data_IF_612427379614
#
_entry.id   IF_612427379614
#
_cell.length_a   1.000
_cell.length_b   1.000
_cell.length_c   1.000
_cell.angle_alpha   90.00
_cell.angle_beta   90.00
_cell.angle_gamma   90.00
#
_symmetry.space_group_name_H-M   'P 1'
#
loop_
_entity.id
_entity.type
_entity.pdbx_description
1 polymer ?
#
# COMPACT_ATOMS: atom_id res chain seq x y z
N UNK A 1 -18.51 4.93 -25.61
CA UNK A 1 -17.18 5.11 -26.26
C UNK A 1 -16.65 4.08 -25.53
N UNK A 2 -15.87 3.19 -26.53
CA UNK A 2 -15.06 1.58 -25.28
C UNK A 2 -14.63 2.20 -24.16
N UNK A 3 -14.62 1.74 -23.04
CA UNK A 3 -13.54 2.07 -21.78
C UNK A 3 -12.48 1.57 -22.06
N UNK A 4 -11.30 2.45 -22.13
CA UNK A 4 -9.89 2.22 -22.43
C UNK A 4 -9.50 1.12 -21.32
N UNK A 5 -8.67 0.34 -21.32
CA UNK A 5 -8.08 -1.05 -20.06
C UNK A 5 -7.91 -0.30 -18.69
N UNK A 6 -7.42 0.96 -18.46
CA UNK A 6 -6.94 1.71 -17.62
C UNK A 6 -8.34 2.45 -16.74
N UNK A 7 -9.06 2.57 -17.63
CA UNK A 7 -10.49 3.16 -16.59
C UNK A 7 -11.10 2.71 -15.59
N UNK A 8 -10.97 3.54 -14.41
CA UNK A 8 -11.40 3.30 -12.95
C UNK A 8 -12.32 3.98 -13.02
N UNK A 9 -13.28 4.54 -14.02
CA UNK A 9 -14.25 5.20 -13.52
C UNK A 9 -15.38 4.59 -12.61
N UNK A 10 -15.92 3.41 -12.32
CA UNK A 10 -16.54 2.82 -11.67
C UNK A 10 -16.01 1.89 -10.36
N UNK A 11 -14.62 2.41 -10.57
CA UNK A 11 -13.76 1.49 -9.44
C UNK A 11 -13.91 2.19 -8.04
N UNK A 12 -13.60 1.63 -7.00
CA UNK A 12 -12.85 1.95 -5.58
C UNK A 12 -11.93 1.66 -5.00
N UNK A 13 -11.23 2.78 -4.40
CA UNK A 13 -9.90 2.33 -4.38
C UNK A 13 -9.66 2.99 -3.13
N UNK A 14 -9.65 2.02 -1.73
CA UNK A 14 -8.84 2.19 -0.31
C UNK A 14 -7.59 1.94 -0.34
N UNK A 15 -6.91 3.11 0.52
CA UNK A 15 -5.35 3.18 0.59
C UNK A 15 -4.96 3.32 1.95
N UNK A 16 -4.58 2.48 3.00
CA UNK A 16 -3.89 2.98 3.82
C UNK A 16 -2.82 3.67 4.15
N UNK A 17 -2.79 4.61 4.75
CA UNK A 17 -1.50 5.34 4.72
C UNK A 17 -1.66 6.52 3.12
N UNK A 18 -2.94 6.82 2.69
CA UNK A 18 -3.10 7.38 1.74
C UNK A 18 -2.63 8.98 1.84
N UNK A 19 -2.38 9.72 2.68
CA UNK A 19 -2.46 10.75 2.92
C UNK A 19 -0.79 11.40 3.04
N UNK A 20 -0.20 10.34 2.50
CA UNK A 20 1.37 10.78 2.29
C UNK A 20 2.18 9.62 1.49
N UNK A 21 3.20 10.42 0.88
CA UNK A 21 4.42 9.17 0.42
C UNK A 21 3.94 8.84 -0.98
N UNK A 22 4.33 7.40 -0.41
CA UNK A 22 3.72 5.99 -1.93
C UNK A 22 2.54 6.06 -1.57
N UNK A 23 1.79 6.18 -0.63
CA UNK A 23 0.47 6.20 -0.73
C UNK A 23 -0.26 7.06 -1.36
N UNK A 24 0.06 8.48 -1.17
CA UNK A 24 -0.64 9.63 -1.97
C UNK A 24 -0.30 9.35 -3.16
N UNK A 25 0.59 9.23 -3.72
CA UNK A 25 1.11 8.74 -5.09
C UNK A 25 0.47 7.72 -5.71
N UNK A 26 0.40 6.68 -5.26
CA UNK A 26 -0.71 5.55 -5.88
C UNK A 26 -2.14 6.51 -5.66
N UNK A 27 -2.66 6.66 -5.01
CA UNK A 27 -4.28 7.48 -4.59
C UNK A 27 -3.90 8.77 -6.11
N UNK A 28 -3.09 9.44 -6.88
CA UNK A 28 -2.99 10.18 -7.31
C UNK A 28 -3.10 9.72 -8.61
N UNK A 29 -1.85 8.88 -9.30
CA UNK A 29 -3.18 7.64 -10.37
C UNK A 29 -3.83 6.86 -10.62
N UNK A 30 -4.15 6.27 -9.11
CA UNK A 30 -5.77 5.90 -9.52
C UNK A 30 -6.91 6.82 -9.95
N UNK A 31 -6.65 8.18 -8.75
CA UNK A 31 -7.38 9.18 -9.44
C UNK A 31 -7.43 9.92 -11.16
N UNK A 32 -6.32 9.78 -11.61
CA UNK A 32 -6.01 10.45 -12.94
C UNK A 32 -6.67 9.34 -13.60
N UNK A 33 -6.52 8.23 -13.69
CA UNK A 33 -7.52 7.01 -14.35
C UNK A 33 -9.13 6.82 -13.86
N UNK A 34 -9.54 7.50 -13.10
CA UNK A 34 -11.06 8.06 -12.75
C UNK A 34 -11.50 7.46 -11.36
N UNK A 35 -10.73 6.48 -10.41
CA UNK A 35 -11.30 5.57 -9.47
C UNK A 35 -11.80 6.65 -8.13
N UNK A 36 -12.47 6.37 -7.43
CA UNK A 36 -13.12 7.06 -6.08
C UNK A 36 -12.00 5.94 -5.33
N UNK A 37 -11.43 7.52 -4.49
CA UNK A 37 -10.53 6.97 -3.10
C UNK A 37 -11.37 6.94 -1.94
N UNK A 38 -10.57 6.03 -1.39
CA UNK A 38 -11.13 6.28 -0.01
C UNK A 38 -9.72 6.32 0.88
N UNK A 39 -9.26 7.08 1.93
CA UNK A 39 -8.07 7.17 2.18
C UNK A 39 -8.13 7.14 3.67
N UNK A 40 -7.53 6.20 4.13
CA UNK A 40 -7.16 5.99 5.68
C UNK A 40 -5.85 6.35 6.45
N UNK A 41 -6.09 7.10 7.11
CA UNK A 41 -4.97 8.07 7.72
C UNK A 41 -4.91 8.15 9.39
N UNK A 42 -4.07 8.89 10.27
CA UNK A 42 -4.53 8.85 11.60
C UNK A 42 -4.31 10.56 12.12
N UNK A 43 -3.30 11.16 10.78
CA UNK A 43 -3.41 12.71 10.60
C UNK A 43 -4.26 13.33 9.61
N UNK A 44 -5.06 14.28 10.81
CA UNK A 44 -6.44 14.46 10.02
C UNK A 44 -6.04 15.62 8.87
N UNK A 45 -4.92 16.18 9.62
CA UNK A 45 -4.83 17.40 8.53
C UNK A 45 -4.42 17.38 7.04
N UNK A 46 -3.02 16.05 6.94
CA UNK A 46 -2.84 15.54 6.34
C UNK A 46 -4.00 15.13 5.29
N UNK A 47 -4.39 14.17 6.28
CA UNK A 47 -6.09 13.87 5.42
C UNK A 47 -7.18 14.66 4.52
N UNK A 48 -6.88 16.22 5.39
CA UNK A 48 -7.47 17.26 4.29
C UNK A 48 -6.91 17.97 2.99
N UNK A 49 -5.55 17.68 3.65
CA UNK A 49 -4.37 18.19 2.23
C UNK A 49 -4.56 17.29 1.45
N UNK A 50 -4.49 15.91 1.57
CA UNK A 50 -4.72 14.83 1.00
C UNK A 50 -5.87 15.10 -0.09
N UNK A 51 -7.28 15.19 0.45
CA UNK A 51 -8.83 15.66 -0.37
C UNK A 51 -8.55 16.36 -1.54
N UNK A 52 -7.88 17.69 -0.68
CA UNK A 52 -7.92 19.08 -1.65
C UNK A 52 -6.61 18.37 -2.63
N UNK A 53 -5.66 17.98 -2.76
CA UNK A 53 -4.80 17.49 -3.69
C UNK A 53 -5.51 16.84 -4.56
N UNK A 54 -6.67 15.36 -4.38
CA UNK A 54 -7.29 15.07 -5.35
C UNK A 54 -8.41 15.41 -6.00
N UNK A 55 -9.04 16.66 -5.28
CA UNK A 55 -10.11 17.58 -5.41
C UNK A 55 -10.22 18.05 -7.08
N UNK A 56 -8.79 17.96 -7.71
CA UNK A 56 -8.40 18.25 -9.25
C UNK A 56 -9.14 17.27 -10.18
N UNK A 57 -9.26 15.91 -9.71
CA UNK A 57 -9.35 15.35 -10.43
C UNK A 57 -11.43 14.98 -10.82
N UNK A 58 -11.79 15.60 -10.15
CA UNK A 58 -13.57 15.65 -10.13
C UNK A 58 -13.83 14.11 -9.94
N UNK A 59 -13.44 13.60 -8.83
CA UNK A 59 -13.69 12.06 -8.56
C UNK A 59 -14.56 12.17 -7.20
N UNK A 60 -14.66 11.50 -6.54
CA UNK A 60 -15.27 10.85 -5.03
C UNK A 60 -14.21 10.42 -4.15
N UNK A 61 -13.81 11.66 -3.73
CA UNK A 61 -12.62 11.04 -2.47
C UNK A 61 -13.49 11.45 -0.81
N UNK A 62 -13.24 10.41 0.06
CA UNK A 62 -13.26 10.26 1.21
C UNK A 62 -12.14 10.16 1.84
N UNK A 63 -12.21 10.37 2.86
CA UNK A 63 -10.88 10.27 4.03
C UNK A 63 -11.22 10.05 5.38
N UNK A 64 -10.48 9.07 5.85
CA UNK A 64 -10.58 8.98 7.21
C UNK A 64 -9.86 8.88 8.67
N UNK A 65 -9.89 8.94 9.87
CA UNK A 65 -8.76 9.09 10.82
C UNK A 65 -8.98 7.81 11.65
N UNK A 66 -8.02 6.67 11.02
CA UNK A 66 -8.17 5.60 11.20
C UNK A 66 -6.53 5.20 11.88
N UNK A 67 -6.43 4.38 12.77
CA UNK A 67 -5.09 3.54 13.46
C UNK A 67 -5.19 2.04 12.58
N UNK A 68 -4.68 1.80 11.97
CA UNK A 68 -4.87 0.61 11.24
C UNK A 68 -4.08 -0.75 12.19
N UNK A 69 -3.25 -0.35 13.59
CA UNK A 69 -3.11 -1.26 14.69
C UNK A 69 -4.62 -1.53 15.23
N UNK A 70 -5.36 -0.91 15.37
CA UNK A 70 -6.78 -1.33 16.20
C UNK A 70 -7.51 -1.86 15.30
N UNK A 71 -7.95 -3.34 15.79
CA UNK A 71 -8.27 -4.01 15.01
C UNK A 71 -10.14 -3.34 14.84
N UNK A 72 -10.71 -2.86 15.86
CA UNK A 72 -11.90 -2.37 15.99
C UNK A 72 -11.82 -1.38 15.24
N UNK A 73 -11.42 -0.22 14.66
CA UNK A 73 -10.62 0.86 14.30
C UNK A 73 -11.18 0.21 12.52
N UNK A 74 -10.62 -0.54 12.09
CA UNK A 74 -10.52 -1.26 10.89
C UNK A 74 -12.06 -1.25 10.49
N UNK A 75 -12.72 -2.23 11.05
CA UNK A 75 -13.65 -2.85 11.20
C UNK A 75 -14.76 -1.93 10.65
N UNK A 76 -14.93 -0.73 11.82
CA UNK A 76 -15.93 0.34 11.44
C UNK A 76 -15.99 1.03 10.39
N UNK A 77 -14.23 1.23 10.09
CA UNK A 77 -14.08 2.31 9.61
C UNK A 77 -14.11 1.44 7.93
N UNK A 78 -14.15 0.04 7.57
CA UNK A 78 -14.31 -0.81 6.05
C UNK A 78 -15.93 -0.20 6.26
N UNK A 79 -16.54 -0.50 7.29
CA UNK A 79 -18.12 -0.40 6.96
C UNK A 79 -18.25 1.39 6.48
N UNK A 80 -17.73 2.39 6.85
CA UNK A 80 -17.51 3.63 6.59
C UNK A 80 -17.75 4.20 5.19
N UNK A 81 -16.89 3.51 4.47
CA UNK A 81 -16.31 3.51 3.39
C UNK A 81 -17.08 2.67 2.58
N UNK A 82 -17.75 0.89 2.68
CA UNK A 82 -19.25 0.76 2.29
C UNK A 82 -20.46 1.51 2.71
N UNK A 83 -20.47 1.88 3.05
CA UNK A 83 -21.87 2.87 3.26
C UNK A 83 -21.41 4.49 2.13
N UNK A 84 -20.54 5.47 2.09
CA UNK A 84 -20.47 6.12 1.75
C UNK A 84 -20.10 5.89 0.00
N UNK A 85 -19.07 4.73 -0.36
CA UNK A 85 -19.17 4.05 -2.05
C UNK A 85 -20.01 3.39 -1.98
N UNK A 86 -20.45 2.47 -1.40
CA UNK A 86 -21.34 0.97 -1.74
C UNK A 86 -20.68 -0.24 -2.53
N UNK A 87 -18.86 -0.14 -2.68
CA UNK A 87 -17.87 -1.07 -3.31
C UNK A 87 -16.47 -0.81 -2.41
N UNK A 88 -15.95 -1.57 -2.60
CA UNK A 88 -14.06 -1.51 -2.14
C UNK A 88 -13.92 -2.66 -3.46
N UNK A 89 -13.34 -2.48 -4.83
CA UNK A 89 -12.89 -3.01 -5.45
C UNK A 89 -11.43 -3.23 -5.34
N UNK A 90 -10.46 -2.36 -4.86
CA UNK A 90 -9.01 -2.20 -4.64
C UNK A 90 -9.06 -2.14 -3.47
N UNK A 91 -7.56 -2.39 -2.63
CA UNK A 91 -7.45 -2.34 -1.35
C UNK A 91 -5.46 -2.17 -1.12
N UNK A 92 -5.33 -1.12 -0.88
CA UNK A 92 -3.82 -1.10 -0.81
C UNK A 92 -3.38 -0.53 0.21
N UNK A 93 -2.88 -2.24 1.00
CA UNK A 93 -2.59 -2.21 2.97
C UNK A 93 -1.21 -1.34 2.58
N UNK A 94 -0.40 0.02 2.87
CA UNK A 94 0.72 0.71 2.59
C UNK A 94 0.90 1.52 3.82
N UNK A 95 -0.36 1.79 4.73
CA UNK A 95 0.22 2.58 6.23
C UNK A 95 1.40 1.33 6.97
N UNK A 96 2.20 2.23 7.19
CA UNK A 96 3.41 1.33 7.83
C UNK A 96 4.40 2.68 8.41
N UNK A 97 5.27 1.97 9.18
CA UNK A 97 6.29 2.77 10.15
C UNK A 97 7.40 1.56 10.35
N UNK A 98 8.92 2.39 10.47
CA UNK A 98 9.77 2.30 11.00
C UNK A 98 10.11 2.51 12.24
N UNK A 99 11.21 1.82 12.73
CA UNK A 99 12.12 2.29 14.39
C UNK A 99 13.49 2.02 13.83
N UNK A 100 14.55 2.84 13.96
CA UNK A 100 15.66 2.32 13.61
C UNK A 100 16.26 2.04 15.11
N UNK A 101 16.69 1.37 15.52
CA UNK A 101 17.08 0.52 16.85
C UNK A 101 18.90 0.35 16.78
N UNK A 102 19.61 0.33 17.82
CA UNK A 102 20.52 0.20 18.00
C UNK A 102 20.54 -1.60 17.61
N UNK A 103 21.69 -2.24 18.14
CA UNK A 103 22.32 -3.93 17.17
C UNK A 103 21.02 -3.98 17.55
N UNK A 104 21.25 -5.41 16.78
CA UNK A 104 19.66 -6.40 17.14
C UNK A 104 19.72 -7.06 18.51
N UNK A 105 20.91 -7.73 19.09
CA UNK A 105 20.83 -7.88 20.49
C UNK A 105 20.51 -7.04 21.82
N UNK A 106 20.12 -5.75 21.20
CA UNK A 106 19.56 -4.23 21.82
C UNK A 106 18.66 -4.17 21.67
N UNK A 107 18.15 -4.46 20.75
CA UNK A 107 16.43 -4.00 20.21
C UNK A 107 15.44 -4.05 21.43
N UNK A 108 14.78 -3.08 21.59
CA UNK A 108 14.00 -3.29 22.15
C UNK A 108 12.42 -3.94 22.15
N UNK A 109 11.94 -4.74 22.70
CA UNK A 109 10.65 -5.58 22.74
C UNK A 109 9.68 -4.75 22.36
N UNK A 110 9.31 -3.47 22.73
CA UNK A 110 8.07 -2.60 22.63
C UNK A 110 8.27 -2.36 21.20
N UNK A 111 9.74 -2.06 21.29
CA UNK A 111 9.24 -0.91 19.41
C UNK A 111 9.12 -2.34 18.26
N UNK A 112 9.86 -3.50 18.38
CA UNK A 112 9.63 -4.28 18.03
C UNK A 112 8.10 -4.66 17.87
N UNK A 113 7.17 -5.15 18.63
CA UNK A 113 5.70 -4.92 19.18
C UNK A 113 5.36 -3.71 18.31
N UNK A 114 5.54 -2.87 18.29
CA UNK A 114 5.03 -1.21 17.23
C UNK A 114 4.98 -1.38 16.25
N UNK A 115 6.13 -1.66 15.66
CA UNK A 115 6.55 -1.85 14.25
C UNK A 115 5.42 -3.08 13.82
N UNK A 116 5.23 -4.17 14.44
CA UNK A 116 4.35 -5.44 14.03
C UNK A 116 2.69 -4.90 13.71
N UNK A 117 2.56 -4.52 15.11
CA UNK A 117 1.01 -4.45 15.00
C UNK A 117 1.00 -2.81 14.03
N UNK A 118 1.26 -2.59 13.83
CA UNK A 118 1.11 -1.60 12.12
C UNK A 118 0.95 -2.19 11.14
N UNK A 119 2.31 -2.81 10.94
CA UNK A 119 3.09 -3.30 9.80
C UNK A 119 2.31 -4.56 9.02
N UNK A 120 2.05 -5.42 10.45
CA UNK A 120 1.30 -6.79 9.76
C UNK A 120 -0.10 -6.96 10.41
N UNK A 121 -0.21 -6.70 11.86
CA UNK A 121 -1.53 -6.88 12.40
C UNK A 121 -2.74 -5.90 11.36
N UNK A 122 -2.17 -4.25 11.41
CA UNK A 122 -2.63 -3.59 10.21
C UNK A 122 -3.09 -3.85 9.13
N UNK A 123 -2.03 -4.62 8.41
CA UNK A 123 -2.48 -5.49 6.94
C UNK A 123 -3.45 -6.28 7.40
N UNK A 124 -3.05 -7.31 8.16
CA UNK A 124 -3.92 -8.65 7.90
C UNK A 124 -5.84 -7.69 8.39
N UNK A 125 -5.36 -7.24 9.86
CA UNK A 125 -6.99 -6.40 9.43
C UNK A 125 -7.40 -6.30 8.38
N UNK A 126 -6.61 -4.84 8.19
CA UNK A 126 -7.23 -4.60 6.86
C UNK A 126 -7.44 -5.34 5.52
N UNK A 127 -6.70 -6.35 5.08
CA UNK A 127 -6.73 -6.95 4.18
C UNK A 127 -8.04 -8.09 4.46
N UNK A 128 -8.23 -8.53 5.51
CA UNK A 128 -9.03 -9.34 6.12
C UNK A 128 -10.45 -9.26 5.98
N UNK A 129 -11.24 -7.92 6.54
CA UNK A 129 -12.35 -7.25 6.37
C UNK A 129 -12.28 -6.79 4.85
N UNK A 130 -11.67 -6.35 4.32
CA UNK A 130 -11.87 -5.49 3.04
C UNK A 130 -11.82 -7.45 1.82
N UNK A 131 -11.44 -8.21 1.74
CA UNK A 131 -11.56 -9.71 1.09
C UNK A 131 -12.52 -10.16 1.92
N UNK A 132 -12.79 -10.14 2.71
CA UNK A 132 -14.37 -10.51 3.41
C UNK A 132 -15.67 -10.04 2.04
N UNK A 133 -15.47 -8.62 2.72
CA UNK A 133 -16.80 -7.76 1.35
C UNK A 133 -16.87 -8.03 0.09
N UNK A 134 -14.89 -8.03 -0.74
CA UNK A 134 -15.01 -8.82 -1.67
C UNK A 134 -15.24 -10.09 -2.24
N UNK A 135 -15.27 -11.25 -0.74
CA UNK A 135 -15.72 -12.20 -1.07
C UNK A 135 -17.17 -12.49 -1.20
N UNK A 136 -18.16 -11.47 -0.38
CA UNK A 136 -19.80 -11.97 -0.39
C UNK A 136 -20.11 -11.08 -1.49
N UNK A 137 -19.56 -10.28 -2.05
CA UNK A 137 -19.62 -9.58 -3.49
C UNK A 137 -19.95 -10.76 -4.64
N UNK A 138 -18.86 -11.55 -4.52
CA UNK A 138 -18.37 -12.78 -5.65
C UNK A 138 -19.37 -13.46 -5.50
N UNK A 139 -20.04 -14.07 -4.59
CA UNK A 139 -21.11 -14.57 -4.06
C UNK A 139 -22.46 -14.23 -4.45
N UNK A 140 -22.46 -12.65 -4.38
CA UNK A 140 -23.97 -12.23 -5.15
C UNK A 140 -23.87 -12.06 -6.75
N UNK A 141 -22.56 -12.87 -7.44
CA UNK A 141 -22.26 -12.53 -8.61
C UNK A 141 -21.19 -11.56 -9.23
N UNK A 142 -21.11 -10.56 -8.58
CA UNK A 142 -20.43 -9.28 -8.75
C UNK A 142 -19.15 -9.85 -8.15
N UNK A 143 -18.17 -10.80 -9.26
CA UNK A 143 -16.61 -11.36 -9.02
C UNK A 143 -15.93 -10.28 -9.31
N UNK A 144 -14.79 -10.39 -8.19
CA UNK A 144 -13.33 -10.11 -8.59
C UNK A 144 -13.23 -9.01 -7.44
N UNK A 145 -11.61 -8.53 -7.47
CA UNK A 145 -11.27 -7.38 -6.47
C UNK A 145 -9.87 -7.63 -6.53
N UNK A 146 -9.06 -6.45 -6.02
CA UNK A 146 -7.30 -6.43 -6.24
C UNK A 146 -7.06 -5.94 -4.96
N UNK A 147 -6.52 -7.23 -4.05
CA UNK A 147 -5.47 -6.97 -2.79
C UNK A 147 -4.18 -6.80 -2.74
N UNK A 148 -3.68 -5.67 -2.47
CA UNK A 148 -2.28 -5.52 -2.72
C UNK A 148 -1.50 -5.10 -1.35
N UNK A 149 -0.72 -5.87 -1.18
CA UNK A 149 0.21 -5.46 0.15
C UNK A 149 1.64 -4.87 -0.17
N UNK A 150 1.50 -3.47 0.41
CA UNK A 150 2.81 -2.90 0.51
C UNK A 150 4.07 -3.35 1.23
N UNK A 151 4.74 -3.95 0.84
CA UNK A 151 5.86 -4.12 1.63
C UNK A 151 7.35 -3.29 1.23
N UNK A 152 8.43 -4.41 1.03
CA UNK A 152 9.56 -3.36 0.68
C UNK A 152 10.89 -4.62 0.23
N UNK A 153 12.06 -3.68 -0.44
CA UNK A 153 13.21 -4.75 -0.67
C UNK A 153 13.60 -5.19 1.08
N UNK A 154 13.42 -4.69 1.95
CA UNK A 154 14.05 -5.18 2.97
C UNK A 154 12.91 -6.59 4.20
N UNK A 155 11.76 -6.71 3.14
CA UNK A 155 11.38 -8.43 2.93
C UNK A 155 12.08 -9.37 2.08
N UNK A 156 12.86 -9.39 1.41
CA UNK A 156 13.76 -9.94 0.56
C UNK A 156 14.80 -10.05 0.46
N UNK A 157 15.41 -8.87 1.48
CA UNK A 157 17.01 -8.40 1.32
C UNK A 157 17.32 -8.19 2.70
N UNK A 158 18.75 -8.36 3.00
CA UNK A 158 18.73 -8.14 4.54
C UNK A 158 18.77 -6.69 4.55
N UNK A 159 18.40 -6.22 6.13
CA UNK A 159 18.70 -5.14 6.07
C UNK A 159 19.03 -4.86 7.73
N UNK A 160 20.35 -4.36 8.15
CA UNK A 160 20.44 -3.65 9.21
C UNK A 160 19.78 -2.67 10.06
N UNK A 161 19.79 -3.58 11.33
CA UNK A 161 19.24 -2.70 12.69
C UNK A 161 18.03 -1.69 12.35
N UNK A 162 17.37 -2.53 11.33
CA UNK A 162 15.27 -2.59 10.86
C UNK A 162 14.95 -4.40 10.60
N UNK A 163 15.34 -5.26 11.64
CA UNK A 163 14.34 -6.58 11.79
C UNK A 163 13.37 -6.70 11.92
N UNK A 164 12.47 -6.21 12.52
CA UNK A 164 11.04 -5.78 13.38
C UNK A 164 10.27 -5.41 11.56
N UNK A 165 10.97 -4.60 10.93
CA UNK A 165 10.46 -3.83 9.84
C UNK A 165 10.82 -4.73 8.56
N UNK A 166 11.73 -5.91 8.50
CA UNK A 166 11.95 -6.59 7.28
C UNK A 166 11.64 -7.78 7.85
N UNK A 167 11.28 -8.53 8.95
CA UNK A 167 10.35 -9.01 9.59
C UNK A 167 8.81 -9.59 9.29
N UNK A 168 8.04 -8.31 9.40
CA UNK A 168 6.79 -7.46 8.92
C UNK A 168 6.52 -7.10 7.63
N UNK A 169 7.54 -6.93 6.70
CA UNK A 169 7.39 -7.13 5.57
C UNK A 169 7.41 -8.45 4.81
N UNK A 170 8.37 -9.41 5.14
CA UNK A 170 8.54 -10.92 4.43
C UNK A 170 7.30 -11.23 5.20
N UNK A 171 6.48 -10.90 6.28
CA UNK A 171 5.16 -11.62 6.47
C UNK A 171 3.94 -11.09 5.61
N UNK A 172 4.29 -9.91 5.13
CA UNK A 172 3.49 -9.13 4.23
C UNK A 172 3.39 -10.18 3.26
N UNK A 173 4.43 -10.49 2.51
CA UNK A 173 4.81 -10.37 1.26
C UNK A 173 4.30 -12.62 1.40
N UNK A 174 4.74 -13.08 2.41
CA UNK A 174 3.92 -14.63 2.65
C UNK A 174 2.56 -14.55 2.85
N UNK A 175 1.91 -13.31 3.26
CA UNK A 175 0.45 -13.08 3.61
C UNK A 175 -0.71 -12.82 2.06
N UNK A 176 -0.05 -12.11 1.38
CA UNK A 176 -0.65 -12.03 -0.18
C UNK A 176 -0.43 -12.93 -0.87
N UNK A 177 0.68 -13.88 -0.71
CA UNK A 177 0.71 -15.23 -1.47
C UNK A 177 -0.70 -15.99 -1.13
N UNK A 178 -0.69 -16.81 0.10
CA UNK A 178 -2.03 -17.04 0.66
C UNK A 178 -3.34 -17.06 0.18
N UNK A 179 -3.12 -14.92 0.38
CA UNK A 179 -4.64 -14.75 0.14
C UNK A 179 -4.92 -15.10 -1.95
N UNK A 180 -3.67 -14.52 -2.58
CA UNK A 180 -3.83 -14.91 -4.12
C UNK A 180 -4.55 -16.38 -4.08
N UNK A 181 -3.74 -17.34 -3.68
CA UNK A 181 -4.04 -18.62 -3.92
C UNK A 181 -5.80 -19.05 -3.77
N UNK A 182 -5.91 -18.85 -2.13
CA UNK A 182 -7.36 -18.73 -1.70
C UNK A 182 -8.56 -18.18 -2.43
N UNK A 183 -8.35 -17.05 -2.53
CA UNK A 183 -9.37 -16.28 -3.21
C UNK A 183 -9.51 -16.38 -4.56
N UNK A 184 -8.52 -17.17 -5.40
CA UNK A 184 -8.58 -17.03 -6.68
C UNK A 184 -10.07 -17.15 -7.83
N UNK A 185 -10.86 -18.29 -7.09
CA UNK A 185 -12.01 -18.95 -7.27
C UNK A 185 -13.16 -18.04 -7.45
N UNK A 186 -12.78 -16.62 -6.51
CA UNK A 186 -13.93 -15.28 -6.45
C UNK A 186 -13.20 -14.28 -7.63
N UNK A 187 -12.27 -14.68 -8.22
CA UNK A 187 -11.51 -13.64 -9.28
C UNK A 187 -10.88 -12.53 -8.55
N UNK A 188 -10.41 -12.65 -7.27
CA UNK A 188 -10.01 -11.62 -6.32
C UNK A 188 -8.35 -12.10 -6.82
N UNK A 189 -7.73 -10.59 -7.15
CA UNK A 189 -6.30 -11.14 -7.22
C UNK A 189 -5.25 -10.43 -5.67
N UNK A 190 -4.48 -11.20 -5.89
CA UNK A 190 -3.90 -10.27 -4.52
C UNK A 190 -2.16 -10.42 -5.15
N UNK A 191 -1.31 -9.20 -4.89
CA UNK A 191 -0.12 -8.94 -5.60
C UNK A 191 0.25 -7.91 -3.88
N UNK A 192 1.89 -7.99 -4.13
CA UNK A 192 2.36 -7.25 -3.12
C UNK A 192 3.78 -6.11 -3.80
N UNK A 193 3.45 -4.72 -3.69
CA UNK A 193 4.40 -4.03 -4.61
C UNK A 193 5.89 -3.40 -3.26
N UNK A 194 6.66 -3.54 -3.85
CA UNK A 194 8.29 -3.45 -3.06
C UNK A 194 9.18 -2.37 -3.76
N UNK A 195 8.78 -1.42 -2.70
CA UNK A 195 9.44 -0.14 -3.16
C UNK A 195 10.73 -0.19 -2.56
N UNK A 196 11.98 0.36 -3.25
CA UNK A 196 13.61 0.60 -3.02
C UNK A 196 13.59 2.15 -1.99
N UNK A 197 14.10 2.75 -2.34
CA UNK A 197 14.81 4.16 -1.63
C UNK A 197 13.90 5.24 -2.49
N UNK A 198 12.48 5.37 -1.51
CA UNK A 198 11.37 6.22 -2.00
C UNK A 198 11.88 7.37 -1.32
N UNK A 199 11.37 9.00 -1.73
CA UNK A 199 12.09 10.24 -0.77
C UNK A 199 10.41 10.26 -0.42
N UNK A 200 10.40 10.37 0.75
CA UNK A 200 8.88 10.27 1.59
C UNK A 200 9.36 10.60 2.98
N UNK A 201 8.25 11.45 3.93
CA UNK A 201 8.65 11.68 5.07
C UNK A 201 9.50 10.39 6.37
N UNK A 202 9.23 9.10 5.74
CA UNK A 202 9.71 7.98 6.22
C UNK A 202 11.78 8.20 6.53
N UNK A 203 11.93 8.87 4.92
CA UNK A 203 13.25 8.49 4.49
C UNK A 203 13.86 9.90 4.52
N UNK A 204 13.12 10.92 5.36
CA UNK A 204 13.93 12.49 5.48
C UNK A 204 15.02 12.45 6.04
N UNK A 205 15.69 11.37 7.18
CA UNK A 205 16.61 11.45 8.02
C UNK A 205 17.83 11.30 6.80
N UNK A 206 17.27 9.91 6.09
CA UNK A 206 18.50 9.19 5.16
C UNK A 206 18.66 10.46 3.69
N UNK A 207 17.73 11.32 3.39
CA UNK A 207 17.38 12.18 2.34
C UNK A 207 18.60 13.26 2.68
N UNK A 208 18.49 13.39 3.96
CA UNK A 208 19.18 14.83 4.47
C UNK A 208 20.88 14.21 4.93
N UNK A 209 21.01 12.97 4.80
CA UNK A 209 22.42 12.74 5.02
C UNK A 209 23.01 12.81 3.60
N UNK A 210 24.34 13.35 3.44
CA UNK A 210 24.21 13.51 2.11
C UNK A 210 25.47 11.99 1.76
N UNK A 211 26.30 12.23 3.02
CA UNK A 211 27.04 10.65 2.63
C UNK A 211 26.24 9.31 2.31
N UNK A 212 25.15 9.16 3.10
CA UNK A 212 24.26 7.94 3.10
C UNK A 212 23.64 7.90 1.69
N UNK A 213 22.74 9.42 1.10
CA UNK A 213 22.64 9.24 0.02
C UNK A 213 23.35 8.94 -1.46
N UNK A 214 24.63 9.36 -1.10
CA UNK A 214 25.70 9.22 -2.04
C UNK A 214 25.83 7.39 -2.32
N UNK A 215 25.63 6.85 -1.27
CA UNK A 215 26.17 5.79 -0.97
C UNK A 215 25.04 4.86 -1.67
N UNK A 216 23.65 5.30 -1.23
CA UNK A 216 22.72 4.42 -1.53
C UNK A 216 22.41 5.38 -3.43
N UNK A 217 22.60 6.43 -3.89
CA UNK A 217 22.33 6.66 -5.67
C UNK A 217 23.23 6.00 -5.89
N UNK A 218 24.67 6.18 -5.85
CA UNK A 218 25.63 5.09 -6.52
C UNK A 218 25.06 3.21 -7.08
N UNK A 219 24.64 2.89 -5.69
CA UNK A 219 23.62 1.55 -6.10
C UNK A 219 22.23 1.43 -6.94
N UNK A 220 21.56 2.31 -7.13
CA UNK A 220 20.61 2.71 -7.85
C UNK A 220 20.60 3.26 -9.38
N UNK A 221 20.54 2.26 -10.20
CA UNK A 221 21.31 1.98 -11.66
C UNK A 221 20.79 3.46 -12.35
N UNK A 222 19.71 3.94 -12.00
CA UNK A 222 18.42 5.38 -12.30
C UNK A 222 19.27 6.19 -11.64
N UNK A 223 20.21 6.37 -10.96
CA UNK A 223 20.99 7.68 -10.44
C UNK A 223 19.98 8.05 -9.29
N UNK A 224 18.46 8.31 -8.95
CA UNK A 224 17.71 9.44 -8.14
C UNK A 224 17.04 8.09 -7.04
N UNK A 225 16.97 8.98 -6.34
CA UNK A 225 15.76 8.39 -5.45
C UNK A 225 14.31 8.20 -6.16
N UNK A 226 13.83 7.01 -5.54
CA UNK A 226 12.32 6.90 -5.91
C UNK A 226 11.42 8.28 -5.35
N UNK A 227 10.22 8.93 -6.45
CA UNK A 227 9.37 9.28 -5.84
C UNK A 227 7.74 8.53 -5.57
N UNK A 228 6.98 9.63 -4.40
CA UNK A 228 5.58 8.50 -4.62
C UNK A 228 5.07 8.52 -6.41
N UNK A 229 5.01 9.39 -7.07
CA UNK A 229 4.34 9.36 -8.61
C UNK A 229 5.00 8.57 -9.07
N UNK A 230 6.38 7.85 -8.81
CA UNK A 230 6.63 6.42 -9.54
C UNK A 230 5.89 5.16 -9.32
N UNK A 231 5.16 4.95 -8.16
CA UNK A 231 3.92 4.12 -8.21
C UNK A 231 2.56 4.52 -8.35
N UNK A 232 2.17 5.13 -9.39
CA UNK A 232 1.07 6.03 -9.75
C UNK A 232 0.91 4.84 -10.84
N UNK A 233 1.64 4.42 -11.83
CA UNK A 233 1.35 3.38 -12.94
C UNK A 233 0.78 2.01 -12.11
N UNK A 234 1.50 1.34 -11.87
CA UNK A 234 1.27 0.30 -11.08
C UNK A 234 0.00 -0.11 -9.95
N UNK A 235 -0.29 1.19 -9.38
CA UNK A 235 -1.43 1.35 -8.90
C UNK A 235 -2.54 1.00 -9.80
N UNK A 236 -2.45 1.91 -11.05
CA UNK A 236 -3.15 2.19 -12.10
C UNK A 236 -3.45 0.39 -12.95
N UNK A 237 -2.58 -0.27 -13.17
CA UNK A 237 -2.44 -1.23 -13.58
C UNK A 237 -2.82 -2.52 -12.37
N UNK A 238 -2.70 -3.03 -11.64
CA UNK A 238 -2.96 -3.55 -10.00
C UNK A 238 -4.31 -3.41 -9.96
N UNK A 239 -5.33 -2.26 -10.23
CA UNK A 239 -6.63 -2.19 -10.11
C UNK A 239 -7.65 -2.64 -10.97
N UNK A 240 -7.07 -2.45 -12.40
CA UNK A 240 -7.51 -2.69 -13.63
C UNK A 240 -7.65 -3.48 -14.13
N UNK A 241 -8.70 -4.30 -14.92
CA UNK A 241 -8.72 -5.40 -16.13
C UNK A 241 -7.39 -5.50 -16.78
N UNK A 242 -6.23 -4.89 -17.00
CA UNK A 242 -5.34 -4.99 -17.52
C UNK A 242 -4.43 -6.46 -16.93
N UNK A 243 -4.42 -6.28 -15.35
CA UNK A 243 -4.15 -7.31 -14.39
C UNK A 243 -4.62 -8.83 -14.39
N UNK A 244 -5.85 -8.73 -14.93
CA UNK A 244 -6.55 -9.94 -14.54
C UNK A 244 -6.00 -11.49 -14.34
N UNK A 245 -5.14 -11.44 -15.22
CA UNK A 245 -4.22 -12.69 -14.82
C UNK A 245 -2.74 -13.05 -14.27
N UNK A 246 -2.28 -11.44 -13.38
CA UNK A 246 -1.58 -11.17 -12.65
C UNK A 246 -1.98 -11.44 -11.03
N UNK A 247 -1.57 -12.48 -10.33
CA UNK A 247 -2.03 -12.54 -8.95
C UNK A 247 -0.87 -13.75 -8.31
N UNK A 248 -0.06 -13.42 -7.45
CA UNK A 248 0.62 -13.79 -6.21
C UNK A 248 2.14 -13.38 -6.44
N UNK A 249 1.97 -12.32 -7.35
CA UNK A 249 3.15 -11.48 -7.86
C UNK A 249 4.32 -10.43 -6.86
N UNK A 250 4.75 -10.07 -7.28
CA UNK A 250 5.81 -9.29 -6.15
C UNK A 250 6.46 -8.15 -7.42
N UNK A 251 5.74 -7.07 -7.46
CA UNK A 251 6.06 -5.53 -8.52
C UNK A 251 7.73 -4.88 -7.37
N UNK A 252 8.87 -4.97 -7.65
CA UNK A 252 9.71 -4.45 -7.04
C UNK A 252 9.88 -2.92 -7.89
N UNK A 253 10.11 -1.72 -7.14
CA UNK A 253 10.00 -0.04 -7.53
C UNK A 253 10.87 0.15 -6.78
N UNK A 254 11.95 -0.13 -7.51
CA UNK A 254 13.08 0.70 -6.89
C UNK A 254 14.42 0.97 -7.36
N UNK A 255 14.15 1.70 -8.90
CA UNK A 255 15.60 1.84 -9.54
C UNK A 255 16.83 1.01 -10.31
N UNK A 256 16.09 -0.17 -9.71
CA UNK A 256 17.43 -1.40 -10.27
C UNK A 256 18.20 -1.65 -9.20
N UNK A 257 18.04 -1.42 -7.71
CA UNK A 257 18.58 -1.23 -6.82
C UNK A 257 18.86 -2.49 -6.63
N UNK A 258 18.09 -3.39 -6.17
CA UNK A 258 17.72 -4.77 -5.82
C UNK A 258 18.69 -5.76 -6.85
N UNK A 259 19.06 -5.15 -8.17
CA UNK A 259 19.94 -5.90 -8.90
C UNK A 259 21.22 -6.01 -9.28
N UNK A 260 21.44 -4.55 -8.72
CA UNK A 260 22.85 -3.87 -9.27
C UNK A 260 23.87 -3.98 -7.57
#
# INVERSE_FOLDING_TARGET
>A
MKKGIFDLSEKVALITGGNGGIGLGMAEGLAECGAKIAIWGRNKEKNEESKNLLSKYSIKVNTYEVDVSQEKEVIDNVKSVLNDFGRIDSVFANAGMNVFGGSFEEMNTDAYRKVLSVNLDGVFFTLRETTKHMVERAKSGDIGGSVVGVASLAGIEGAAKTQPYSASKGGVISMIKGIAVEHARYGIRANTILPGWIATDMTTINQNNQKFTDKVISRVPMRRWGEPKDFSGIAAYLTSDASAYHSGDMFIVDGGYAIF
#
